data_IF_818038219911
#
_entry.id   IF_818038219911
#
_cell.length_a   1.000
_cell.length_b   1.000
_cell.length_c   1.000
_cell.angle_alpha   90.00
_cell.angle_beta   90.00
_cell.angle_gamma   90.00
#
_symmetry.space_group_name_H-M   'P 1'
#
loop_
_entity.id
_entity.type
_entity.pdbx_description
1 polymer ?
#
# COMPACT_ATOMS: atom_id res chain seq x y z
N UNK A 1 4.10 11.21 -6.25
CA UNK A 1 4.50 9.66 -5.68
C UNK A 1 3.33 9.05 -5.23
N UNK A 2 2.78 7.55 -5.45
CA UNK A 2 1.73 6.77 -5.41
C UNK A 2 2.32 5.81 -3.86
N UNK A 3 1.91 6.07 -3.35
CA UNK A 3 2.08 4.93 -1.94
C UNK A 3 1.30 3.38 -2.63
N UNK A 4 1.90 2.36 -2.47
CA UNK A 4 1.10 1.36 -2.68
C UNK A 4 1.67 0.56 -1.54
N UNK A 5 0.26 -0.07 -0.72
CA UNK A 5 0.80 -1.03 0.41
C UNK A 5 0.29 -2.43 0.08
N UNK A 6 1.25 -3.29 1.22
CA UNK A 6 1.23 -4.77 0.73
C UNK A 6 0.04 -4.94 -0.52
N UNK A 7 -1.20 -5.04 0.29
CA UNK A 7 -2.53 -5.65 -0.75
C UNK A 7 -2.04 -4.84 -2.27
N UNK A 8 -1.83 -3.73 -2.59
CA UNK A 8 -1.54 -3.58 -4.49
C UNK A 8 -0.34 -3.93 -4.63
N UNK A 9 0.43 -4.56 -3.93
CA UNK A 9 1.45 -4.91 -4.65
C UNK A 9 1.30 -6.42 -4.42
N UNK A 10 0.69 -7.48 -3.76
CA UNK A 10 0.15 -8.27 -4.21
C UNK A 10 -0.73 -8.93 -5.41
N UNK A 11 -1.61 -8.05 -5.70
CA UNK A 11 -2.22 -7.84 -7.02
C UNK A 11 -1.67 -7.53 -8.31
N UNK A 12 -0.17 -6.83 -7.95
CA UNK A 12 0.44 -7.01 -8.98
C UNK A 12 1.26 -8.45 -9.53
N UNK A 13 1.48 -8.95 -8.30
CA UNK A 13 1.64 -10.49 -8.43
C UNK A 13 1.04 -11.77 -9.37
N UNK A 14 -0.07 -11.49 -8.39
CA UNK A 14 -0.99 -12.63 -8.13
C UNK A 14 -2.63 -12.26 -9.07
N UNK A 15 -2.88 -12.62 -10.34
CA UNK A 15 -3.69 -12.10 -10.62
C UNK A 15 -5.45 -11.82 -9.79
N UNK A 16 -6.07 -11.09 -9.53
CA UNK A 16 -7.06 -10.69 -9.01
C UNK A 16 -7.88 -10.42 -10.06
N UNK A 17 -9.57 -9.84 -9.54
CA UNK A 17 -10.34 -9.17 -10.44
C UNK A 17 -9.84 -7.56 -10.38
N UNK A 18 -9.16 -6.74 -9.74
CA UNK A 18 -8.91 -5.61 -9.69
C UNK A 18 -7.38 -5.37 -10.54
N UNK A 19 -6.63 -6.58 -10.81
CA UNK A 19 -5.32 -6.39 -11.19
C UNK A 19 -5.06 -5.90 -12.42
N UNK A 20 -6.04 -5.38 -13.64
CA UNK A 20 -5.52 -5.16 -14.95
C UNK A 20 -6.46 -3.93 -14.67
N UNK A 21 -7.22 -3.55 -13.92
CA UNK A 21 -7.46 -1.79 -13.71
C UNK A 21 -6.13 -1.49 -12.94
N UNK A 22 -5.80 -1.83 -11.75
CA UNK A 22 -4.76 -1.41 -11.39
C UNK A 22 -3.44 -1.27 -12.27
N UNK A 23 -3.20 -2.13 -12.94
CA UNK A 23 -2.11 -2.03 -13.67
C UNK A 23 -2.07 -0.78 -14.63
N UNK A 24 -3.29 -0.68 -15.21
CA UNK A 24 -3.93 0.37 -16.04
C UNK A 24 -3.67 1.72 -15.52
N UNK A 25 -4.44 1.78 -14.54
CA UNK A 25 -4.32 2.94 -13.23
C UNK A 25 -2.65 3.60 -13.09
N UNK A 26 -1.84 2.56 -12.54
CA UNK A 26 -0.67 2.71 -12.52
C UNK A 26 0.08 2.89 -14.23
N UNK A 27 -0.52 2.62 -15.02
CA UNK A 27 0.11 3.53 -16.39
C UNK A 27 -0.11 4.49 -16.50
N UNK A 28 -1.08 4.78 -16.50
CA UNK A 28 -1.78 6.19 -16.49
C UNK A 28 -1.27 7.41 -15.95
N UNK A 29 -0.22 6.43 -14.86
CA UNK A 29 -0.06 7.57 -14.25
C UNK A 29 1.90 7.65 -13.86
N UNK A 30 1.96 7.03 -14.90
CA UNK A 30 3.78 7.03 -15.39
C UNK A 30 3.99 8.23 -15.65
N UNK A 31 5.21 8.97 -15.55
CA UNK A 31 6.00 7.71 -14.28
C UNK A 31 6.47 8.14 -13.41
N UNK A 32 5.15 8.44 -12.43
CA UNK A 32 5.25 8.39 -10.76
C UNK A 32 5.87 7.41 -10.02
N UNK A 33 6.45 7.94 -9.13
CA UNK A 33 7.75 7.30 -8.24
C UNK A 33 6.69 6.34 -7.33
N UNK A 34 7.04 4.82 -7.26
CA UNK A 34 5.79 4.00 -6.32
C UNK A 34 7.00 3.94 -5.05
N UNK A 35 6.30 4.44 -3.52
CA UNK A 35 7.17 4.29 -2.67
C UNK A 35 5.95 3.39 -1.64
N UNK A 36 6.29 2.80 -0.60
CA UNK A 36 6.08 2.12 0.55
C UNK A 36 6.68 2.28 1.89
N UNK A 37 6.34 1.42 2.95
CA UNK A 37 6.65 1.03 3.94
C UNK A 37 8.14 -0.39 3.57
N UNK A 38 8.96 -0.36 4.21
CA UNK A 38 9.72 -1.30 4.40
C UNK A 38 9.43 -2.77 4.70
N UNK A 39 8.09 -2.76 5.82
CA UNK A 39 7.51 -3.77 6.01
C UNK A 39 6.93 -4.74 4.63
N UNK A 40 6.91 -3.94 3.55
CA UNK A 40 6.16 -4.91 2.24
C UNK A 40 7.22 -6.09 2.36
N UNK A 41 8.42 -5.70 2.44
CA UNK A 41 10.02 -6.67 2.52
C UNK A 41 9.24 -8.37 2.89
N UNK A 42 8.28 -7.80 4.69
CA UNK A 42 8.05 -8.85 5.27
C UNK A 42 7.18 -9.26 4.67
N UNK A 43 5.69 -8.39 4.56
CA UNK A 43 4.67 -8.56 4.59
C UNK A 43 3.99 -9.56 3.12
N UNK A 44 4.33 -9.46 1.93
CA UNK A 44 4.62 -9.45 0.64
C UNK A 44 4.73 -10.95 0.19
N UNK A 45 5.94 -11.23 0.73
CA UNK A 45 6.48 -12.61 0.94
C UNK A 45 5.39 -13.53 1.70
N UNK A 46 4.68 -13.31 2.49
CA UNK A 46 4.25 -13.74 3.47
C UNK A 46 2.88 -13.72 3.16
N UNK A 47 2.20 -12.72 2.50
CA UNK A 47 0.81 -13.27 1.80
C UNK A 47 1.47 -14.48 0.83
N UNK A 48 2.18 -13.69 -0.23
CA UNK A 48 2.00 -14.99 -1.44
C UNK A 48 2.21 -16.27 -0.93
N UNK A 49 3.30 -16.97 0.15
CA UNK A 49 3.21 -18.23 0.63
C UNK A 49 1.72 -18.59 1.15
N UNK A 50 1.19 -18.12 1.59
CA UNK A 50 -0.24 -18.15 2.03
C UNK A 50 -1.07 -18.75 0.66
N UNK A 51 -1.06 -17.98 -0.66
CA UNK A 51 -1.44 -18.23 -1.58
C UNK A 51 -0.99 -19.32 -2.36
N UNK A 52 0.49 -19.22 -2.60
CA UNK A 52 1.08 -20.08 -3.80
C UNK A 52 2.21 -19.78 -3.61
N UNK A 53 3.30 -20.67 -2.86
CA UNK A 53 4.91 -20.22 -2.93
C UNK A 53 5.28 -19.92 -4.35
N UNK A 54 4.72 -21.00 -5.69
CA UNK A 54 5.74 -20.46 -6.93
C UNK A 54 5.69 -18.57 -7.00
N UNK A 55 4.68 -18.04 -6.38
CA UNK A 55 4.45 -16.63 -6.89
C UNK A 55 5.68 -15.59 -6.23
N UNK A 56 6.85 -16.58 -4.70
CA UNK A 56 7.75 -16.00 -4.34
C UNK A 56 8.98 -15.42 -5.34
N UNK A 57 9.15 -16.07 -6.56
CA UNK A 57 9.79 -15.76 -7.66
C UNK A 57 9.76 -14.17 -8.12
N UNK A 58 8.40 -13.63 -7.88
CA UNK A 58 8.51 -12.42 -8.43
C UNK A 58 8.90 -11.38 -7.44
N UNK A 59 8.63 -11.64 -6.18
CA UNK A 59 9.30 -10.80 -4.87
C UNK A 59 10.35 -9.86 -5.24
N UNK A 60 11.43 -10.22 -5.38
CA UNK A 60 13.06 -9.18 -5.69
C UNK A 60 12.18 -8.14 -6.77
N UNK A 61 11.41 -8.69 -7.82
CA UNK A 61 11.36 -7.45 -9.20
C UNK A 61 10.30 -6.57 -8.36
N UNK A 62 9.78 -7.06 -7.77
CA UNK A 62 8.48 -6.30 -7.67
C UNK A 62 8.73 -5.50 -6.42
N UNK A 63 9.86 -5.85 -5.21
CA UNK A 63 10.23 -4.92 -3.97
C UNK A 63 10.93 -3.77 -5.09
N UNK A 64 11.91 -4.37 -5.58
CA UNK A 64 12.80 -3.44 -6.55
C UNK A 64 12.23 -2.02 -6.88
N UNK A 65 10.83 -2.13 -7.41
CA UNK A 65 10.08 -1.21 -8.28
C UNK A 65 9.59 -0.40 -7.02
N UNK A 66 9.56 -0.28 -5.96
CA UNK A 66 8.96 0.38 -5.02
C UNK A 66 10.42 0.83 -3.86
N UNK A 67 10.44 2.36 -3.93
CA UNK A 67 11.41 2.87 -2.56
C UNK A 67 10.15 2.65 -1.48
N UNK A 68 11.11 2.23 -0.62
CA UNK A 68 10.92 1.98 0.92
C UNK A 68 11.41 2.88 1.80
N UNK A 69 10.43 3.36 2.47
CA UNK A 69 10.81 4.55 4.20
C UNK A 69 10.95 3.09 5.39
N UNK A 70 12.05 3.58 5.84
CA UNK A 70 11.99 2.56 7.26
C UNK A 70 10.99 2.90 8.23
N UNK A 71 10.77 1.78 9.01
CA UNK A 71 9.48 2.28 10.06
C UNK A 71 10.20 2.39 11.20
N UNK A 72 10.76 4.27 11.20
CA UNK A 72 11.57 5.02 11.92
C UNK A 72 10.88 5.65 13.22
N UNK A 73 11.36 6.51 14.15
CA UNK A 73 11.02 6.56 15.26
C UNK A 73 9.94 7.70 14.48
N UNK A 74 10.03 8.61 14.12
CA UNK A 74 9.07 9.27 13.68
C UNK A 74 7.52 8.55 13.25
N UNK A 75 7.58 7.37 12.09
CA UNK A 75 6.34 7.05 11.60
C UNK A 75 6.16 6.04 13.28
N UNK A 76 6.85 5.41 14.07
CA UNK A 76 6.16 4.81 15.02
C UNK A 76 5.27 5.46 16.09
N UNK A 77 5.77 6.60 16.36
CA UNK A 77 5.21 7.93 17.14
C UNK A 77 4.02 7.95 16.45
N UNK A 78 4.14 8.34 15.50
CA UNK A 78 2.86 8.68 14.39
C UNK A 78 1.63 7.81 14.76
N UNK A 79 2.01 6.41 14.27
CA UNK A 79 1.47 5.50 14.18
C UNK A 79 0.87 4.86 15.44
N UNK A 80 1.48 4.82 16.30
CA UNK A 80 0.78 4.73 18.09
C UNK A 80 -0.03 5.82 18.28
N UNK A 81 -0.13 7.18 17.96
CA UNK A 81 -1.02 8.02 17.97
C UNK A 81 -2.37 8.07 17.50
N UNK A 82 -2.46 7.53 16.25
CA UNK A 82 -4.04 7.14 15.84
C UNK A 82 -4.90 6.71 17.24
N UNK A 83 -6.32 6.96 16.52
CA UNK A 83 -6.86 7.12 17.97
C UNK A 83 -8.45 5.42 17.84
N UNK A 84 -8.15 5.60 16.47
CA UNK A 84 -9.06 4.55 16.03
C UNK A 84 -8.78 2.69 16.68
N UNK A 85 -9.55 2.53 17.24
CA UNK A 85 -8.96 1.21 18.08
C UNK A 85 -9.05 0.00 16.84
N UNK A 86 -9.80 0.03 15.56
CA UNK A 86 -9.89 -1.23 14.86
C UNK A 86 -9.42 -1.17 13.79
N UNK A 87 -7.95 0.12 13.69
CA UNK A 87 -6.87 -0.27 12.92
C UNK A 87 -5.95 -0.56 13.25
N UNK A 88 -5.46 -1.47 12.39
CA UNK A 88 -4.27 -2.42 13.41
C UNK A 88 -2.69 -2.17 13.31
N UNK A 89 -2.37 -2.68 14.22
CA UNK A 89 -0.42 -2.09 14.44
C UNK A 89 0.04 -1.82 12.98
N UNK A 90 0.05 -3.01 12.26
CA UNK A 90 1.11 -3.00 10.57
C UNK A 90 -0.08 -2.20 9.45
N UNK A 91 -1.32 -1.67 9.57
CA UNK A 91 -1.85 -0.74 9.04
C UNK A 91 -1.80 0.78 9.56
N UNK A 92 -1.71 0.93 10.78
CA UNK A 92 -1.43 2.00 11.29
C UNK A 92 0.29 2.77 11.07
N UNK A 93 1.14 1.70 10.63
CA UNK A 93 2.26 1.77 10.13
C UNK A 93 2.34 2.25 8.83
N UNK A 94 1.86 1.75 7.99
CA UNK A 94 1.49 1.86 6.62
C UNK A 94 0.93 3.26 6.32
N UNK A 95 -0.31 3.29 7.00
CA UNK A 95 -0.83 5.09 7.13
C UNK A 95 0.35 6.31 7.55
N UNK A 96 0.41 5.93 8.91
CA UNK A 96 2.15 6.67 9.02
C UNK A 96 2.68 6.97 8.28
N UNK A 97 3.37 5.86 7.32
CA UNK A 97 4.08 6.21 6.08
C UNK A 97 3.99 7.10 5.59
N UNK A 98 2.76 7.13 4.69
CA UNK A 98 1.79 7.54 3.71
C UNK A 98 1.97 9.14 4.38
N UNK A 99 0.83 8.84 5.91
CA UNK A 99 0.64 10.39 6.07
C UNK A 99 1.74 11.27 6.45
N UNK A 100 3.02 11.00 7.36
CA UNK A 100 3.65 11.45 8.13
C UNK A 100 4.79 11.57 7.28
N UNK A 101 5.54 11.02 6.24
CA UNK A 101 5.98 10.85 5.21
C UNK A 101 6.22 11.61 4.11
N UNK A 102 5.02 10.89 3.51
CA UNK A 102 5.01 11.69 1.91
C UNK A 102 3.59 12.84 1.81
N UNK A 103 3.11 12.30 2.62
CA UNK A 103 1.86 13.48 2.76
C UNK A 103 1.60 13.90 1.76
N UNK A 104 1.65 15.34 1.19
CA UNK A 104 1.00 15.95 0.29
C UNK A 104 1.75 15.67 -1.00
N UNK A 105 3.09 15.20 -0.92
CA UNK A 105 3.51 14.87 -2.49
C UNK A 105 2.77 13.51 -2.85
N UNK A 106 2.35 12.80 -2.11
CA UNK A 106 1.32 11.45 -2.55
C UNK A 106 -0.07 12.23 -3.35
N UNK A 107 -0.23 11.67 -4.66
CA UNK A 107 -1.03 11.77 -5.64
C UNK A 107 -1.91 10.28 -5.57
N UNK A 108 -1.85 9.72 -4.59
CA UNK A 108 -2.20 7.67 -4.17
C UNK A 108 -1.93 7.55 -3.35
N UNK A 109 -2.63 7.17 -2.26
CA UNK A 109 -2.43 5.76 -1.46
C UNK A 109 -3.66 4.98 -1.80
N UNK A 110 -2.84 3.75 -2.42
CA UNK A 110 -3.33 2.50 -3.03
C UNK A 110 -3.65 1.50 -2.31
N UNK A 111 -4.80 1.35 -1.83
CA UNK A 111 -4.65 -0.01 -0.73
C UNK A 111 -6.33 -0.85 -0.90
N UNK A 112 -6.22 -1.85 -1.02
CA UNK A 112 -7.39 -2.75 -1.06
C UNK A 112 -7.50 -3.44 0.37
N UNK A 113 -7.65 -2.97 1.26
CA UNK A 113 -7.72 -3.52 2.35
C UNK A 113 -9.11 -2.03 2.77
N UNK A 114 -10.10 -2.62 2.80
CA UNK A 114 -11.21 -1.21 2.79
C UNK A 114 -10.88 -0.40 4.64
N UNK A 115 -10.52 -1.17 5.23
CA UNK A 115 -10.37 -0.23 6.99
C UNK A 115 -9.13 0.87 6.78
N UNK A 116 -8.03 -0.25 6.27
CA UNK A 116 -6.98 0.91 5.76
C UNK A 116 -7.17 2.01 4.87
N UNK A 117 -7.82 1.74 3.60
CA UNK A 117 -8.83 2.75 2.51
C UNK A 117 -9.72 3.44 3.47
N UNK A 118 -10.56 3.15 4.24
CA UNK A 118 -11.04 4.08 4.49
C UNK A 118 -10.64 5.66 5.83
N UNK A 119 -9.36 4.57 6.91
CA UNK A 119 -8.38 5.25 7.57
C UNK A 119 -8.17 6.56 6.68
N UNK A 120 -7.42 5.87 5.78
CA UNK A 120 -6.85 6.94 4.82
C UNK A 120 -7.29 7.99 4.07
N UNK A 121 -8.38 7.82 3.55
CA UNK A 121 -9.43 8.58 3.60
C UNK A 121 -10.07 9.69 4.49
N UNK A 122 -10.69 9.09 5.54
CA UNK A 122 -10.77 9.99 6.89
C UNK A 122 -9.25 11.25 7.21
N UNK A 123 -8.06 10.60 6.50
CA UNK A 123 -6.95 11.59 7.27
C UNK A 123 -6.87 12.65 5.49
N UNK A 124 -7.47 12.54 5.06
CA UNK A 124 -7.06 13.45 3.76
C UNK A 124 -5.95 12.84 2.83
N UNK A 125 -5.28 11.44 2.76
CA UNK A 125 -4.80 11.64 2.11
C UNK A 125 -5.86 10.79 0.59
N UNK A 126 -5.27 10.82 -0.31
CA UNK A 126 -5.74 10.57 -1.95
C UNK A 126 -6.08 8.62 -1.92
N UNK A 127 -6.84 7.91 -1.27
CA UNK A 127 -7.00 6.81 -0.85
C UNK A 127 -8.12 6.31 -2.27
N UNK A 128 -7.45 5.65 -2.88
CA UNK A 128 -7.91 4.76 -3.78
C UNK A 128 -7.79 3.25 -4.11
N UNK A 129 -8.73 2.35 -4.74
CA UNK A 129 -8.58 0.85 -5.24
C UNK A 129 -9.00 1.20 -6.16
N UNK A 130 -8.13 1.33 -7.23
CA UNK A 130 -8.94 0.73 -9.00
C UNK A 130 -8.70 -0.35 -8.86
N UNK A 131 -10.76 -0.10 -9.82
CA UNK A 131 -10.94 -1.29 -9.64
C UNK A 131 -12.43 -1.72 -8.78
N UNK A 132 -12.06 -1.45 -7.66
CA UNK A 132 -13.37 -1.18 -6.90
C UNK A 132 -13.98 0.17 -7.50
N UNK A 133 -15.20 -0.11 -8.04
CA UNK A 133 -16.32 1.21 -7.93
C UNK A 133 -16.97 1.47 -6.82
N UNK A 134 -16.47 2.52 -6.78
CA UNK A 134 -17.03 3.43 -5.87
C UNK A 134 -18.49 3.36 -6.10
N UNK A 135 -19.26 2.68 -5.94
CA UNK A 135 -20.58 2.43 -5.67
C UNK A 135 -20.99 2.89 -5.53
N UNK A 136 -21.28 3.17 -5.53
CA UNK A 136 -22.28 3.74 -5.37
C UNK A 136 -23.34 4.01 -4.92
#
# INVERSE_FOLDING_TARGET
MLYLDTSALVKLIRREPESDELADWLDARAPAAWVSSSLVEVELPRALRRIDVALLVEVPATVARVSRYEVDEVVRAVAAAYPDPNLRSLDAIHLATGHAVFGDQLSGFVCYDDRLLNAAAAIGLPAVAPGRDAVH
#
